data_IF_206243301920
#
_entry.id   IF_206243301920
#
_cell.length_a   1.000
_cell.length_b   1.000
_cell.length_c   1.000
_cell.angle_alpha   90.00
_cell.angle_beta   90.00
_cell.angle_gamma   90.00
#
_symmetry.space_group_name_H-M   'P 1'
#
loop_
_entity.id
_entity.type
_entity.pdbx_description
1 polymer ?
#
# COMPACT_ATOMS: atom_id res chain seq x y z
N UNK A 1 1.13 8.66 11.72
CA UNK A 1 1.18 7.60 11.24
C UNK A 1 0.68 6.34 12.55
N UNK A 2 1.62 6.42 13.80
CA UNK A 2 2.08 5.00 14.62
C UNK A 2 0.34 4.94 15.26
N UNK A 3 -0.89 5.99 16.05
CA UNK A 3 -1.70 6.48 16.02
C UNK A 3 -3.08 6.11 15.36
N UNK A 4 -2.76 5.82 14.17
CA UNK A 4 -3.96 5.86 12.83
C UNK A 4 -3.40 4.61 13.07
N UNK A 5 -2.32 3.76 12.56
CA UNK A 5 -2.29 2.63 12.25
C UNK A 5 -3.09 2.04 13.70
N UNK A 6 -2.92 2.37 14.78
CA UNK A 6 -3.35 1.02 16.08
C UNK A 6 -4.55 1.33 15.96
N UNK A 7 -5.71 2.52 15.82
CA UNK A 7 -6.71 2.50 15.96
C UNK A 7 -7.80 1.94 14.73
N UNK A 8 -6.75 1.86 13.40
CA UNK A 8 -7.41 0.65 12.35
C UNK A 8 -7.25 -0.54 12.63
N UNK A 9 -5.94 -0.94 13.09
CA UNK A 9 -5.76 -2.41 13.14
C UNK A 9 -6.51 -2.80 14.17
N UNK A 10 -6.85 -2.01 15.40
CA UNK A 10 -7.99 -2.45 16.87
C UNK A 10 -9.40 -2.62 15.72
N UNK A 11 -9.55 -1.81 15.26
CA UNK A 11 -10.86 -1.95 14.22
C UNK A 11 -11.22 -3.39 13.84
N UNK A 12 -10.20 -3.26 13.27
CA UNK A 12 -9.57 -4.73 12.02
C UNK A 12 -10.46 -6.09 12.72
N UNK A 13 -10.13 -6.35 14.18
CA UNK A 13 -10.28 -7.48 15.06
C UNK A 13 -11.71 -7.76 14.79
N UNK A 14 -12.66 -6.72 14.82
CA UNK A 14 -14.16 -7.00 14.66
C UNK A 14 -14.62 -7.25 12.76
N UNK A 15 -13.68 -7.53 11.97
CA UNK A 15 -13.61 -8.62 10.97
C UNK A 15 -14.33 -9.86 10.99
N UNK A 16 -13.98 -10.19 9.91
CA UNK A 16 -14.33 -12.03 9.71
C UNK A 16 -13.02 -12.54 10.53
N UNK A 17 -13.30 -14.04 10.96
CA UNK A 17 -12.04 -14.09 11.79
C UNK A 17 -10.44 -15.07 10.98
N UNK A 18 -11.09 -15.36 10.21
CA UNK A 18 -10.14 -15.75 8.09
C UNK A 18 -9.29 -14.62 7.93
N UNK A 19 -10.08 -13.41 7.62
CA UNK A 19 -9.53 -12.36 7.58
C UNK A 19 -8.36 -11.60 8.19
N UNK A 20 -8.81 -11.40 9.28
CA UNK A 20 -8.19 -10.97 10.96
C UNK A 20 -7.13 -11.86 10.58
N UNK A 21 -6.97 -13.12 10.60
CA UNK A 21 -5.74 -14.30 10.67
C UNK A 21 -4.95 -14.27 9.89
N UNK A 22 -5.39 -13.45 8.20
CA UNK A 22 -4.76 -13.36 7.04
C UNK A 22 -3.90 -11.79 7.35
N UNK A 23 -4.72 -11.02 7.57
CA UNK A 23 -3.54 -9.25 8.37
C UNK A 23 -2.92 -9.55 9.26
N UNK A 24 -3.15 -10.52 10.29
CA UNK A 24 -1.65 -10.68 11.31
C UNK A 24 -1.19 -11.35 10.77
N UNK A 25 -1.06 -12.37 9.98
CA UNK A 25 0.14 -13.24 9.20
C UNK A 25 1.09 -12.16 8.32
N UNK A 26 0.24 -11.63 7.71
CA UNK A 26 0.96 -10.04 6.74
C UNK A 26 2.10 -9.49 7.64
N UNK A 27 1.51 -8.74 9.08
CA UNK A 27 1.81 -8.03 9.53
C UNK A 27 3.52 -8.77 10.47
N UNK A 28 2.80 -9.67 10.67
CA UNK A 28 4.12 -10.78 11.83
C UNK A 28 5.20 -10.62 10.89
N UNK A 29 5.07 -10.73 9.98
CA UNK A 29 6.31 -10.82 9.22
C UNK A 29 7.33 -9.66 9.19
N UNK A 30 8.76 -10.56 9.01
CA UNK A 30 9.99 -9.69 9.93
C UNK A 30 10.44 -8.47 9.05
N UNK A 31 10.30 -7.04 9.07
CA UNK A 31 10.93 -6.23 8.24
C UNK A 31 12.72 -6.60 7.97
N UNK A 32 13.05 -6.08 6.68
CA UNK A 32 14.32 -6.21 6.13
C UNK A 32 14.76 -4.75 6.05
N UNK A 33 16.19 -4.51 5.38
CA UNK A 33 16.54 -3.36 4.99
C UNK A 33 15.28 -3.09 3.22
N UNK A 34 14.87 -1.82 3.16
CA UNK A 34 13.88 -1.89 2.14
C UNK A 34 14.90 -1.53 0.87
N UNK A 35 15.83 -0.75 0.30
CA UNK A 35 16.22 -0.72 -1.00
C UNK A 35 17.30 -0.79 -1.52
N UNK A 36 17.90 -2.63 -0.65
CA UNK A 36 19.14 -3.34 -0.43
C UNK A 36 18.93 -4.20 -1.79
N UNK A 37 17.79 -4.51 -2.36
CA UNK A 37 17.22 -5.53 -2.86
C UNK A 37 16.40 -4.60 -4.66
N UNK A 38 16.94 -4.99 -5.77
CA UNK A 38 15.73 -4.68 -7.21
C UNK A 38 14.85 -4.93 -6.92
N UNK A 39 13.58 -3.96 -7.10
CA UNK A 39 11.75 -4.25 -6.67
C UNK A 39 11.32 -4.24 -8.34
N UNK A 40 11.93 -4.13 -9.36
CA UNK A 40 11.66 -3.34 -10.23
C UNK A 40 10.93 -5.01 -11.11
N UNK A 41 10.03 -4.90 -11.84
CA UNK A 41 9.17 -6.19 -12.39
C UNK A 41 7.65 -5.46 -11.81
N UNK A 42 7.42 -7.20 -12.59
CA UNK A 42 5.47 -7.38 -12.13
C UNK A 42 5.37 -8.19 -10.92
N UNK A 43 4.39 -7.22 -10.30
CA UNK A 43 3.89 -8.03 -9.34
C UNK A 43 2.79 -8.09 -9.25
N UNK A 44 2.07 -9.13 -8.24
CA UNK A 44 0.52 -9.22 -7.95
C UNK A 44 0.28 -7.94 -6.61
N UNK A 45 -0.55 -7.80 -6.58
CA UNK A 45 -0.85 -6.61 -5.67
C UNK A 45 -2.17 -6.66 -4.86
N UNK A 46 -2.52 -6.56 -3.72
CA UNK A 46 -4.31 -6.51 -3.41
C UNK A 46 -4.16 -5.27 -2.39
N UNK A 47 -5.70 -4.66 -1.94
CA UNK A 47 -5.14 -3.81 -0.76
C UNK A 47 -6.73 -4.41 0.12
N UNK A 48 -5.86 -4.11 1.56
CA UNK A 48 -6.68 -4.34 2.69
C UNK A 48 -6.95 -3.25 3.28
N UNK A 49 -8.08 -2.84 3.84
CA UNK A 49 -8.94 -1.83 4.27
C UNK A 49 -9.35 -2.13 5.32
N UNK A 50 -8.27 -1.11 6.65
CA UNK A 50 -8.55 -1.66 8.02
C UNK A 50 -9.17 -0.26 8.59
N UNK A 51 -10.32 -0.64 9.39
CA UNK A 51 -11.07 0.42 9.88
C UNK A 51 -11.70 1.39 9.21
N UNK A 52 -12.98 2.12 9.48
CA UNK A 52 -13.37 2.66 9.20
C UNK A 52 -14.61 2.59 8.58
N UNK A 53 -15.38 2.69 7.06
CA UNK A 53 -16.88 2.06 7.05
C UNK A 53 -16.68 0.50 6.73
N UNK A 54 -16.00 -0.31 7.06
CA UNK A 54 -16.03 -1.47 7.29
C UNK A 54 -14.85 -1.99 8.64
N UNK A 55 -15.22 -3.28 9.44
CA UNK A 55 -13.72 -3.07 10.13
C UNK A 55 -12.56 -3.75 9.35
N UNK A 56 -12.45 -4.56 8.58
CA UNK A 56 -11.94 -5.11 7.53
C UNK A 56 -12.46 -6.02 7.05
N UNK A 57 -11.36 -5.29 5.31
CA UNK A 57 -11.57 -5.89 3.50
C UNK A 57 -10.38 -6.38 2.95
N UNK A 58 -10.80 -8.03 2.86
CA UNK A 58 -9.46 -8.12 1.96
C UNK A 58 -9.64 -8.19 0.31
N UNK A 59 -9.46 -7.28 -0.33
CA UNK A 59 -9.66 -7.34 -1.81
C UNK A 59 -8.62 -8.79 -2.41
N UNK A 60 -9.05 -8.97 -3.53
CA UNK A 60 -8.38 -9.94 -4.56
C UNK A 60 -7.33 -9.40 -5.19
N UNK A 61 -5.94 -9.69 -5.80
CA UNK A 61 -4.91 -9.94 -6.46
C UNK A 61 -5.27 -9.31 -7.45
N UNK A 62 -4.74 -7.69 -8.14
CA UNK A 62 -4.52 -7.26 -9.13
C UNK A 62 -2.97 -6.81 -9.67
N UNK A 63 -2.73 -6.63 -10.42
CA UNK A 63 -1.66 -6.56 -11.48
C UNK A 63 -1.07 -5.20 -11.17
N UNK A 64 0.56 -5.23 -10.52
CA UNK A 64 1.59 -3.79 -9.86
C UNK A 64 2.44 -4.19 -10.89
N UNK A 65 3.49 -2.55 -11.12
CA UNK A 65 4.56 -2.92 -11.94
C UNK A 65 5.29 -1.81 -10.79
N UNK A 66 6.54 -2.45 -10.64
CA UNK A 66 7.47 -1.66 -10.41
C UNK A 66 8.61 -1.08 -11.49
N UNK A 67 8.64 0.15 -12.05
CA UNK A 67 10.13 0.98 -12.46
C UNK A 67 11.16 1.43 -11.99
N UNK A 68 11.96 1.58 -12.83
CA UNK A 68 12.94 2.74 -12.48
C UNK A 68 13.07 3.63 -13.74
N UNK A 69 13.48 4.63 -13.46
CA UNK A 69 13.80 5.56 -15.01
C UNK A 69 15.00 6.17 -14.41
N UNK A 70 16.08 6.12 -13.34
CA UNK A 70 17.31 7.09 -12.84
C UNK A 70 16.38 7.82 -11.92
N UNK A 71 15.76 7.87 -11.59
CA UNK A 71 15.26 8.81 -10.26
C UNK A 71 14.31 8.40 -9.18
N UNK A 72 14.88 6.54 -9.19
CA UNK A 72 14.65 6.12 -8.20
C UNK A 72 13.46 5.13 -8.76
N UNK A 73 12.35 4.28 -7.89
CA UNK A 73 11.58 3.55 -7.92
C UNK A 73 10.42 3.79 -8.62
N UNK A 74 9.07 4.18 -9.22
CA UNK A 74 7.62 3.96 -9.39
C UNK A 74 7.40 2.82 -9.35
N UNK A 75 5.90 3.02 -8.66
CA UNK A 75 4.99 1.89 -8.89
C UNK A 75 3.41 2.51 -9.60
N UNK A 76 3.27 1.37 -10.86
CA UNK A 76 1.42 1.34 -11.27
C UNK A 76 1.00 0.52 -10.71
N UNK A 77 -0.07 0.37 -10.39
CA UNK A 77 -1.41 -0.62 -10.43
C UNK A 77 -1.77 -0.22 -11.62
N UNK A 78 -1.73 -1.65 -12.48
CA UNK A 78 -2.22 -1.51 -14.15
C UNK A 78 -3.56 -2.20 -13.94
N UNK A 79 -4.07 -2.85 -12.69
CA UNK A 79 -5.60 -3.47 -12.78
C UNK A 79 -6.34 -3.06 -11.87
N UNK A 80 -7.60 -2.89 -12.25
CA UNK A 80 -8.90 -2.78 -10.75
C UNK A 80 -9.04 -1.59 -11.55
N UNK A 81 -10.19 -0.96 -10.86
CA UNK A 81 -10.79 0.45 -10.54
C UNK A 81 -10.62 1.33 -9.54
N UNK A 82 -9.84 1.18 -8.44
CA UNK A 82 -9.02 2.12 -7.99
C UNK A 82 -7.84 1.58 -7.95
N UNK A 83 -7.12 2.40 -8.65
CA UNK A 83 -5.22 2.81 -9.39
C UNK A 83 -4.77 3.90 -7.99
N UNK A 84 -2.99 3.32 -8.03
CA UNK A 84 -2.03 3.99 -7.29
C UNK A 84 -1.18 4.19 -9.03
N UNK A 85 -0.28 5.14 -9.17
CA UNK A 85 1.13 5.66 -9.43
C UNK A 85 1.62 6.60 -8.83
N UNK A 86 2.93 6.44 -8.57
CA UNK A 86 3.38 7.40 -7.65
C UNK A 86 4.87 6.63 -7.77
N UNK A 87 6.11 7.43 -6.52
CA UNK A 87 7.48 7.47 -6.63
C UNK A 87 7.76 7.05 -5.22
N UNK A 88 8.88 6.61 -4.74
CA UNK A 88 9.82 5.77 -3.71
C UNK A 88 10.50 6.63 -3.50
N UNK A 89 11.13 7.35 -2.09
CA UNK A 89 11.81 8.16 -1.74
C UNK A 89 12.55 7.52 -0.33
N UNK A 90 13.55 7.56 -0.55
CA UNK A 90 14.42 6.68 1.05
C UNK A 90 14.31 7.68 2.21
N UNK A 91 14.02 6.94 3.16
CA UNK A 91 13.58 7.03 4.50
C UNK A 91 14.25 7.10 5.59
N UNK A 92 14.12 5.27 5.87
CA UNK A 92 15.47 5.18 6.56
C UNK A 92 15.67 3.03 5.84
N UNK A 93 16.51 2.55 6.89
CA UNK A 93 17.23 1.63 6.20
C UNK A 93 15.97 0.24 6.18
N UNK A 94 14.79 0.31 6.92
CA UNK A 94 13.62 -1.10 6.73
C UNK A 94 12.91 -0.44 5.68
N UNK A 95 12.54 1.08 5.73
CA UNK A 95 11.62 1.74 4.89
C UNK A 95 11.43 2.85 3.97
N UNK A 96 11.02 2.78 2.77
CA UNK A 96 10.58 3.90 1.98
C UNK A 96 8.93 4.59 2.13
N UNK A 97 9.32 6.09 1.58
CA UNK A 97 8.40 7.08 1.68
C UNK A 97 7.94 6.83 0.00
N UNK A 98 6.57 6.84 0.19
CA UNK A 98 5.71 6.08 -1.59
C UNK A 98 4.65 7.84 -1.24
N UNK A 99 5.07 8.72 -2.48
CA UNK A 99 4.30 9.42 -2.89
C UNK A 99 3.64 9.43 -4.16
N UNK A 100 1.92 9.19 -4.12
CA UNK A 100 1.38 8.94 -5.47
C UNK A 100 0.13 9.49 -5.93
N UNK A 101 -0.37 9.59 -6.94
CA UNK A 101 -1.82 9.63 -6.95
C UNK A 101 -2.52 8.38 -7.02
N UNK A 102 -4.11 8.76 -6.50
CA UNK A 102 -4.82 7.87 -6.56
C UNK A 102 -6.14 7.87 -7.55
N UNK A 103 -6.21 7.27 -8.25
CA UNK A 103 -7.44 7.12 -9.58
C UNK A 103 -8.65 6.21 -9.63
N UNK A 104 -9.25 6.73 -9.85
CA UNK A 104 -10.85 5.52 -10.10
C UNK A 104 -11.44 5.12 -11.75
N UNK A 105 -11.13 3.94 -12.00
CA UNK A 105 -11.52 3.75 -13.24
C UNK A 105 -11.18 4.37 -14.44
N UNK A 106 -11.50 4.98 -15.61
CA UNK A 106 -11.34 5.95 -16.39
C UNK A 106 -10.51 7.18 -16.02
N UNK A 107 -11.00 7.84 -15.00
CA UNK A 107 -11.03 9.14 -14.23
C UNK A 107 -9.34 9.50 -14.65
N UNK A 108 -8.75 10.94 -15.08
CA UNK A 108 -7.68 11.34 -15.52
C UNK A 108 -6.78 11.32 -14.54
N UNK A 109 -6.07 10.66 -14.59
CA UNK A 109 -4.68 10.74 -13.13
C UNK A 109 -4.13 12.49 -13.13
N UNK A 110 -4.18 12.74 -11.95
CA UNK A 110 -3.88 14.31 -11.20
C UNK A 110 -2.50 14.10 -10.66
N UNK A 111 -1.98 14.89 -11.22
CA UNK A 111 -0.56 15.22 -10.60
C UNK A 111 -0.42 15.06 -9.17
N UNK A 112 0.99 14.47 -8.54
CA UNK A 112 0.95 14.41 -6.86
C UNK A 112 0.55 15.82 -6.77
N UNK A 113 0.18 16.34 -5.43
CA UNK A 113 -0.32 17.85 -5.15
C UNK A 113 -1.11 18.52 -5.11
N UNK A 114 -2.22 17.57 -6.36
CA UNK A 114 -3.54 18.64 -6.34
C UNK A 114 -4.36 17.91 -5.85
N UNK A 115 -4.54 17.68 -4.56
CA UNK A 115 -5.12 17.97 -3.24
C UNK A 115 -5.96 16.55 -2.58
N UNK A 116 -6.05 16.20 -1.46
CA UNK A 116 -6.46 15.42 -0.55
C UNK A 116 -7.24 13.99 -1.56
N UNK A 117 -8.19 14.25 -2.31
CA UNK A 117 -8.77 13.25 -2.96
C UNK A 117 -7.97 12.99 -3.78
N UNK A 118 -6.81 12.97 -4.30
CA UNK A 118 -5.90 12.39 -5.53
C UNK A 118 -4.21 11.70 -4.67
N UNK A 119 -4.26 12.56 -3.54
CA UNK A 119 -3.05 12.87 -3.18
C UNK A 119 -2.59 11.26 -2.06
N UNK A 120 -1.74 10.31 -2.52
CA UNK A 120 -1.65 9.65 -1.73
C UNK A 120 -0.13 9.83 -0.41
N UNK A 121 0.09 9.32 0.19
CA UNK A 121 1.20 9.07 0.87
C UNK A 121 1.28 7.80 1.93
N UNK A 122 2.65 7.61 2.05
CA UNK A 122 2.12 5.62 2.47
C UNK A 122 4.15 5.48 3.10
N UNK A 123 3.98 4.79 3.59
CA UNK A 123 5.18 4.29 4.27
C UNK A 123 5.55 2.55 3.43
N UNK A 124 6.29 2.56 2.88
CA UNK A 124 6.39 1.00 2.51
C UNK A 124 7.41 0.28 3.04
N UNK A 125 7.39 -0.81 3.35
CA UNK A 125 8.16 -2.05 4.27
C UNK A 125 8.41 -2.90 3.37
N UNK A 126 9.50 -4.18 3.73
CA UNK A 126 9.67 -4.84 2.84
C UNK A 126 9.97 -6.08 3.40
N UNK A 127 9.16 -7.09 3.43
CA UNK A 127 9.76 -8.46 3.95
C UNK A 127 10.87 -9.58 3.80
N UNK A 128 10.94 -9.52 2.31
CA UNK A 128 11.39 -10.27 1.21
C UNK A 128 11.48 -10.32 0.41
N UNK A 129 12.73 -10.60 -1.17
CA UNK A 129 12.92 -9.75 -2.23
C UNK A 129 11.54 -10.16 -3.34
N UNK A 130 10.74 -10.92 -2.56
CA UNK A 130 9.12 -11.13 -3.49
C UNK A 130 7.99 -11.06 -2.57
N UNK A 131 8.17 -10.37 -1.75
CA UNK A 131 7.04 -9.86 -0.92
C UNK A 131 6.99 -8.21 0.14
N UNK A 132 6.51 -7.30 0.04
CA UNK A 132 6.34 -6.38 0.90
C UNK A 132 5.35 -5.80 1.06
N UNK A 133 4.81 -4.27 0.92
CA UNK A 133 3.47 -3.73 1.61
C UNK A 133 4.07 -1.86 1.70
N UNK A 134 2.72 -1.41 1.57
CA UNK A 134 3.00 -0.09 1.44
C UNK A 134 1.62 0.53 2.43
N UNK A 135 1.65 1.11 3.39
CA UNK A 135 0.78 1.40 4.31
C UNK A 135 0.10 2.71 4.42
N UNK A 136 -1.18 3.06 3.96
CA UNK A 136 -1.47 4.43 3.27
C UNK A 136 -2.58 5.03 4.99
N UNK A 137 -2.16 5.77 5.38
CA UNK A 137 -2.71 6.18 6.73
C UNK A 137 -3.65 7.03 6.69
N UNK A 138 -4.58 7.21 7.04
CA UNK A 138 -6.04 8.20 6.64
C UNK A 138 -6.34 8.27 5.46
N UNK A 139 -6.31 7.56 4.23
CA UNK A 139 -6.67 8.13 3.08
C UNK A 139 -7.53 8.95 3.03
N UNK A 140 -8.03 9.02 1.86
CA UNK A 140 -9.01 10.22 2.01
C UNK A 140 -10.41 9.31 1.91
N UNK A 141 -10.68 8.29 0.96
CA UNK A 141 -12.02 6.90 1.33
C UNK A 141 -12.11 5.99 2.01
N UNK A 142 -13.14 5.73 2.41
CA UNK A 142 -13.51 4.64 2.93
C UNK A 142 -13.08 3.87 4.31
N UNK A 143 -11.24 4.02 4.12
CA UNK A 143 -10.89 3.23 5.94
C UNK A 143 -10.00 4.53 6.48
N UNK A 144 -9.42 3.82 7.72
CA UNK A 144 -8.62 4.45 8.25
C UNK A 144 -7.09 4.37 8.14
N UNK A 145 -7.04 3.16 7.32
CA UNK A 145 -5.42 2.53 6.83
C UNK A 145 -5.85 1.56 5.68
N UNK A 146 -5.43 2.06 4.47
CA UNK A 146 -4.55 1.03 3.58
C UNK A 146 -3.52 0.15 3.44
N UNK A 147 -3.57 -1.24 3.09
CA UNK A 147 -2.55 -1.87 3.22
C UNK A 147 -2.17 -2.22 2.12
N UNK A 148 -1.55 -1.99 1.03
CA UNK A 148 -1.54 -2.69 -0.57
C UNK A 148 -0.22 -3.86 -0.03
N UNK A 149 -0.49 -4.44 -0.34
CA UNK A 149 0.17 -6.19 -0.03
C UNK A 149 0.98 -6.45 -1.51
N UNK A 150 2.07 -6.86 -1.92
CA UNK A 150 2.70 -7.03 -3.04
C UNK A 150 3.63 -8.85 -3.44
N UNK A 151 3.18 -9.52 -3.84
CA UNK A 151 3.85 -10.56 -4.13
C UNK A 151 4.10 -11.11 -5.57
N UNK A 152 5.48 -11.42 -5.38
CA UNK A 152 5.65 -12.34 -6.83
C UNK A 152 5.51 -13.77 -6.87
#
# INVERSE_FOLDING_TARGET
YGETRKAALEEAKAGDPAEVKQLDSLLAKPLVAFSDKDLTGNWKCRTIKAGGLSPLVIYGWFKCKVSDDGSGWRLEKVSGSQRTKGRFFDDSEKRAIYLGSFTVNEDPAKPYGSGPQSDQVGYAFRNSASEWRIEFPAPYYESKLDIMEFKR
#
